data_IF_494504442487
#
_entry.id   IF_494504442487
#
_cell.length_a   1.000
_cell.length_b   1.000
_cell.length_c   1.000
_cell.angle_alpha   90.00
_cell.angle_beta   90.00
_cell.angle_gamma   90.00
#
_symmetry.space_group_name_H-M   'P 1'
#
loop_
_entity.id
_entity.type
_entity.pdbx_description
1 polymer ?
#
# COMPACT_ATOMS: atom_id res chain seq x y z
N UNK A 1 4.39 10.10 -20.21
CA UNK A 1 4.66 8.77 -19.68
C UNK A 1 4.54 8.19 -20.69
N UNK A 2 5.11 6.73 -20.81
CA UNK A 2 5.62 5.86 -21.91
C UNK A 2 4.70 4.84 -21.75
N UNK A 3 3.61 4.39 -22.23
CA UNK A 3 3.15 3.27 -22.70
C UNK A 3 4.10 1.75 -22.36
N UNK A 4 3.69 1.28 -21.24
CA UNK A 4 3.79 -0.16 -21.07
C UNK A 4 3.67 -1.24 -22.07
N UNK A 5 4.30 -2.48 -22.16
CA UNK A 5 3.99 -3.22 -22.95
C UNK A 5 2.59 -4.05 -22.62
N UNK A 6 2.20 -3.52 -22.05
CA UNK A 6 0.16 -4.16 -21.58
C UNK A 6 -0.53 -3.17 -22.54
N UNK A 7 0.16 -2.10 -22.99
CA UNK A 7 -0.88 -1.12 -23.56
C UNK A 7 -1.30 0.20 -22.72
N UNK A 8 -0.93 -0.05 -21.40
CA UNK A 8 -1.10 1.01 -20.38
C UNK A 8 -0.36 2.10 -19.83
N UNK A 9 -0.46 2.99 -19.51
CA UNK A 9 0.27 4.02 -19.10
C UNK A 9 0.86 3.69 -16.85
N UNK A 10 2.28 2.99 -16.79
CA UNK A 10 2.75 2.97 -15.37
C UNK A 10 3.02 4.39 -15.03
N UNK A 11 3.07 4.34 -14.00
CA UNK A 11 3.70 5.27 -12.53
C UNK A 11 4.34 4.73 -11.42
N UNK A 12 4.79 5.37 -11.05
CA UNK A 12 5.50 4.80 -9.41
C UNK A 12 6.54 5.54 -8.92
N UNK A 13 6.41 5.81 -7.31
CA UNK A 13 7.46 5.84 -6.62
C UNK A 13 8.71 5.34 -6.96
N UNK A 14 10.23 6.48 -6.95
CA UNK A 14 11.31 6.13 -7.42
C UNK A 14 11.96 6.92 -6.40
N UNK A 15 12.76 6.00 -5.83
CA UNK A 15 13.77 6.65 -4.78
C UNK A 15 15.24 6.02 -5.79
N UNK A 16 15.86 7.71 -5.32
CA UNK A 16 17.66 7.45 -5.32
C UNK A 16 17.87 8.62 -4.58
N UNK A 17 19.54 8.55 -4.16
CA UNK A 17 20.34 9.67 -3.52
C UNK A 17 21.19 10.02 -4.49
N UNK A 18 21.31 11.37 -4.32
CA UNK A 18 22.23 12.19 -5.21
C UNK A 18 23.17 13.12 -3.56
N UNK A 19 24.10 13.43 -4.86
CA UNK A 19 24.93 14.09 -3.87
C UNK A 19 24.78 15.44 -3.79
N UNK A 20 24.48 16.20 -3.28
CA UNK A 20 23.96 17.30 -2.92
C UNK A 20 24.89 18.83 -3.37
N UNK A 21 26.08 18.55 -3.61
CA UNK A 21 27.38 19.22 -4.37
C UNK A 21 27.43 19.16 -5.32
N UNK A 22 27.37 17.65 -6.10
CA UNK A 22 27.49 17.80 -7.64
C UNK A 22 26.19 17.46 -8.50
N UNK A 23 25.36 17.23 -7.30
CA UNK A 23 24.15 16.53 -8.41
C UNK A 23 24.10 14.99 -8.98
N UNK A 24 25.37 14.11 -8.49
CA UNK A 24 25.27 13.31 -9.05
C UNK A 24 24.73 12.24 -8.38
N UNK A 25 23.94 11.11 -9.14
CA UNK A 25 23.43 9.96 -8.30
C UNK A 25 24.20 9.34 -7.44
N UNK A 26 24.08 9.07 -6.16
CA UNK A 26 24.38 8.10 -5.53
C UNK A 26 24.15 6.94 -5.33
N UNK A 27 22.88 6.71 -5.83
CA UNK A 27 22.13 5.15 -5.70
C UNK A 27 21.12 5.46 -5.85
N UNK A 28 20.82 4.50 -7.20
CA UNK A 28 19.32 4.00 -7.69
C UNK A 28 18.50 3.01 -7.04
N UNK A 29 17.62 3.07 -6.15
CA UNK A 29 16.92 1.90 -5.78
C UNK A 29 15.44 1.61 -6.47
N UNK A 30 15.43 2.44 -7.55
CA UNK A 30 14.12 1.92 -8.26
C UNK A 30 13.20 2.39 -7.84
N UNK A 31 11.78 1.86 -8.01
CA UNK A 31 10.34 1.32 -7.77
C UNK A 31 10.37 1.09 -6.39
N UNK A 32 9.75 2.35 -5.55
CA UNK A 32 9.38 1.89 -4.01
C UNK A 32 7.40 1.45 -4.20
N UNK A 33 6.60 1.88 -5.10
CA UNK A 33 5.38 1.42 -4.83
C UNK A 33 4.72 1.15 -6.76
N UNK A 34 4.10 1.05 -6.83
CA UNK A 34 3.10 1.08 -8.04
C UNK A 34 2.43 2.08 -7.73
N UNK A 35 2.12 3.08 -8.51
CA UNK A 35 1.30 4.27 -8.70
C UNK A 35 1.33 4.83 -6.79
N UNK A 36 2.72 5.61 -6.72
CA UNK A 36 2.79 6.45 -5.26
C UNK A 36 1.89 7.28 -5.88
N UNK A 37 1.21 7.70 -4.97
CA UNK A 37 0.02 9.02 -4.61
C UNK A 37 -0.06 9.60 -3.88
N UNK A 38 0.99 9.32 -2.57
CA UNK A 38 1.75 10.08 -1.78
C UNK A 38 2.49 9.26 -0.83
N UNK A 39 3.44 10.50 -0.38
CA UNK A 39 4.97 9.87 0.19
C UNK A 39 5.21 10.53 0.86
N UNK A 40 5.97 10.15 1.85
CA UNK A 40 6.18 10.79 3.20
C UNK A 40 7.90 9.96 3.42
N UNK A 41 9.19 11.25 3.81
CA UNK A 41 10.65 10.80 3.94
C UNK A 41 11.26 11.52 5.22
N UNK A 42 11.87 11.14 5.96
CA UNK A 42 13.01 11.20 7.36
C UNK A 42 13.95 10.71 7.30
N UNK A 43 14.71 11.51 7.66
CA UNK A 43 16.09 10.66 8.27
C UNK A 43 15.82 9.57 9.21
N UNK A 44 16.25 8.47 9.58
CA UNK A 44 16.49 7.57 10.34
C UNK A 44 16.60 8.07 11.94
N UNK A 45 16.67 7.43 12.52
CA UNK A 45 17.48 7.18 13.70
C UNK A 45 18.82 6.79 13.55
N UNK A 46 18.81 5.51 13.24
CA UNK A 46 19.94 4.82 12.21
C UNK A 46 20.78 5.12 11.39
N UNK A 47 21.94 5.29 11.50
CA UNK A 47 23.01 6.30 11.18
C UNK A 47 23.14 5.85 9.65
N UNK A 48 23.23 6.81 8.56
CA UNK A 48 23.23 6.57 7.08
C UNK A 48 21.89 6.15 6.75
N UNK A 49 20.80 5.65 7.45
CA UNK A 49 19.40 5.08 6.58
C UNK A 49 18.58 6.18 7.02
N UNK A 50 17.23 6.12 5.44
CA UNK A 50 16.45 7.20 5.34
C UNK A 50 15.22 6.06 5.58
N UNK A 51 14.49 6.04 6.01
CA UNK A 51 12.83 6.01 6.13
C UNK A 51 11.94 6.82 5.64
N UNK A 52 10.54 6.66 5.14
CA UNK A 52 9.65 6.71 4.19
C UNK A 52 8.80 5.59 3.97
N UNK A 53 8.08 6.42 3.40
CA UNK A 53 6.56 5.63 3.02
C UNK A 53 5.48 5.93 2.17
N UNK A 54 5.25 5.60 1.87
CA UNK A 54 4.29 5.81 0.60
C UNK A 54 2.75 5.23 0.05
N UNK A 55 2.06 5.66 0.00
CA UNK A 55 0.55 4.81 -0.86
C UNK A 55 0.66 4.33 -2.15
N UNK A 56 0.60 3.36 -2.47
CA UNK A 56 1.01 2.39 -3.55
C UNK A 56 -0.49 1.84 -3.89
N UNK A 57 -1.11 2.02 -4.94
CA UNK A 57 -2.47 0.88 -5.33
C UNK A 57 -2.43 -0.15 -5.72
N UNK A 58 -1.33 -1.10 -6.13
CA UNK A 58 -1.22 -2.11 -6.94
C UNK A 58 0.54 -2.93 -6.19
N UNK A 59 2.05 -2.57 -6.57
CA UNK A 59 2.76 -3.03 -6.21
C UNK A 59 3.37 -2.61 -5.34
N UNK A 60 3.52 -2.55 -3.79
CA UNK A 60 2.28 -2.81 -3.12
C UNK A 60 1.22 -2.44 -2.98
N UNK A 61 0.19 -2.50 -2.78
CA UNK A 61 -1.16 -2.09 -2.87
C UNK A 61 -1.39 -2.17 -0.99
N UNK A 62 -1.12 -0.78 -0.68
CA UNK A 62 -1.51 -0.38 0.67
C UNK A 62 -0.43 1.00 0.96
N UNK A 63 0.00 1.11 2.46
CA UNK A 63 0.85 2.17 3.20
C UNK A 63 2.05 1.31 3.50
N UNK A 64 3.11 1.36 2.27
CA UNK A 64 4.35 0.82 2.20
C UNK A 64 5.59 1.68 2.95
N UNK A 65 5.85 0.99 3.94
CA UNK A 65 7.26 1.40 4.72
C UNK A 65 8.27 0.98 4.12
N UNK A 66 9.53 1.72 3.81
CA UNK A 66 10.18 1.30 3.29
C UNK A 66 12.07 2.33 3.98
N UNK A 67 12.85 1.57 4.04
CA UNK A 67 14.08 2.27 4.88
C UNK A 67 15.43 2.24 3.54
N UNK A 68 16.21 3.36 3.44
CA UNK A 68 16.90 3.10 2.24
C UNK A 68 18.69 3.53 3.01
N UNK A 69 19.32 2.72 2.65
CA UNK A 69 20.90 3.36 3.35
C UNK A 69 21.56 3.71 2.31
N UNK A 70 22.18 5.11 2.13
CA UNK A 70 22.32 6.26 0.58
C UNK A 70 23.47 5.40 0.19
N UNK A 71 24.35 5.18 0.60
CA UNK A 71 26.15 4.43 0.28
C UNK A 71 25.91 2.73 -0.13
N UNK A 72 25.36 2.17 0.38
CA UNK A 72 25.04 0.79 0.21
C UNK A 72 24.32 -0.38 -0.78
N UNK A 73 23.54 0.65 -0.68
CA UNK A 73 22.17 -0.15 -2.02
C UNK A 73 21.26 -0.98 -1.00
N UNK A 74 21.37 -0.62 0.07
CA UNK A 74 20.48 -1.96 1.13
C UNK A 74 18.75 -0.90 1.07
N UNK A 75 18.25 -1.38 0.63
CA UNK A 75 16.63 -1.11 0.74
C UNK A 75 16.40 -2.47 1.69
N UNK A 76 15.11 -2.30 2.35
CA UNK A 76 14.09 -2.88 3.29
C UNK A 76 12.68 -2.16 2.95
N UNK A 77 11.56 -3.07 2.78
CA UNK A 77 10.34 -2.57 2.95
C UNK A 77 9.20 -3.51 3.37
N UNK A 78 8.31 -2.49 4.22
CA UNK A 78 7.04 -3.80 4.90
C UNK A 78 5.77 -2.71 4.51
N UNK A 79 4.85 -3.71 3.93
CA UNK A 79 3.27 -3.01 3.94
C UNK A 79 2.82 -3.48 5.23
N UNK A 80 2.77 -2.27 5.54
CA UNK A 80 1.58 -2.02 7.08
C UNK A 80 0.55 -1.91 7.35
N UNK A 81 0.02 -1.60 5.88
CA UNK A 81 -1.61 -1.59 5.82
C UNK A 81 -1.83 -1.81 4.86
N UNK A 82 -2.97 -2.67 4.25
CA UNK A 82 -3.73 -3.36 3.62
C UNK A 82 -5.03 -2.37 3.24
N UNK A 83 -5.53 -2.62 1.72
CA UNK A 83 -7.23 -1.98 1.84
C UNK A 83 -7.74 -2.72 0.76
N UNK A 84 -8.94 -2.53 0.57
CA UNK A 84 -9.59 -3.09 -0.46
C UNK A 84 -9.52 -3.16 -2.13
N UNK A 85 -10.00 -3.54 -2.19
CA UNK A 85 -9.62 -3.50 -4.05
C UNK A 85 -10.95 -3.48 -4.58
N UNK A 86 -11.75 -2.32 -5.56
CA UNK A 86 -12.42 -2.75 -6.99
C UNK A 86 -12.09 -4.13 -7.95
N UNK A 87 -13.37 -4.96 -7.96
CA UNK A 87 -12.84 -6.33 -8.57
C UNK A 87 -13.87 -5.34 -10.29
N UNK A 88 -13.26 -6.06 -11.40
CA UNK A 88 -14.05 -5.65 -12.95
C UNK A 88 -15.26 -5.44 -13.00
N UNK A 89 -15.67 -5.01 -13.31
CA UNK A 89 -17.59 -5.15 -13.91
C UNK A 89 -17.76 -5.35 -14.99
N UNK A 90 -16.87 -5.75 -15.82
CA UNK A 90 -16.98 -6.34 -17.14
C UNK A 90 -16.20 -7.89 -17.14
N UNK A 91 -16.98 -8.77 -17.61
CA UNK A 91 -16.28 -10.18 -17.79
C UNK A 91 -15.03 -10.39 -18.84
N UNK A 92 -14.14 -9.40 -19.39
CA UNK A 92 -12.97 -9.33 -20.18
C UNK A 92 -12.70 -8.12 -19.58
N UNK A 93 -11.04 -8.28 -19.08
CA UNK A 93 -10.21 -7.38 -18.64
C UNK A 93 -9.67 -6.09 -20.05
N UNK A 94 -8.73 -5.16 -19.43
CA UNK A 94 -8.59 -4.69 -20.50
C UNK A 94 -7.36 -5.00 -21.70
N UNK A 95 -6.67 -5.78 -21.36
CA UNK A 95 -5.91 -6.67 -21.75
C UNK A 95 -6.36 -7.91 -22.75
N UNK A 96 -7.73 -8.07 -22.45
CA UNK A 96 -8.34 -8.70 -23.84
C UNK A 96 -8.97 -10.60 -23.16
N UNK A 97 -8.34 -10.78 -21.78
CA UNK A 97 -8.89 -12.06 -21.07
C UNK A 97 -9.89 -11.63 -20.97
N UNK A 98 -10.79 -12.91 -20.49
CA UNK A 98 -12.12 -13.41 -19.79
C UNK A 98 -12.04 -14.10 -18.79
N UNK A 99 -12.79 -13.60 -17.34
CA UNK A 99 -12.74 -13.97 -16.19
C UNK A 99 -14.19 -14.02 -15.94
N UNK A 100 -14.22 -15.02 -14.82
CA UNK A 100 -15.16 -15.75 -14.23
C UNK A 100 -16.40 -14.53 -13.55
N UNK A 101 -17.62 -14.63 -13.05
CA UNK A 101 -17.98 -14.15 -12.03
C UNK A 101 -17.89 -14.01 -10.60
N UNK A 102 -17.12 -13.12 -9.79
CA UNK A 102 -17.22 -13.31 -8.43
C UNK A 102 -18.45 -13.02 -8.06
N UNK A 103 -19.08 -14.31 -7.91
CA UNK A 103 -20.69 -14.84 -7.08
C UNK A 103 -20.84 -13.93 -5.48
N UNK A 104 -19.66 -13.38 -5.26
CA UNK A 104 -19.72 -13.85 -3.36
C UNK A 104 -19.62 -12.14 -2.81
N UNK A 105 -19.74 -11.59 -4.19
CA UNK A 105 -19.43 -9.51 -3.88
C UNK A 105 -20.47 -9.21 -5.06
N UNK A 106 -21.15 -10.11 -5.93
CA UNK A 106 -21.96 -9.72 -7.21
C UNK A 106 -23.30 -10.15 -6.44
N UNK A 107 -24.51 -8.55 -7.10
CA UNK A 107 -25.39 -9.05 -6.93
C UNK A 107 -26.50 -9.11 -7.89
N UNK A 108 -27.44 -8.94 -8.17
CA UNK A 108 -28.45 -8.74 -8.96
C UNK A 108 -28.52 -7.74 -9.74
N UNK A 109 -28.43 -6.54 -9.26
CA UNK A 109 -27.91 -5.41 -9.75
C UNK A 109 -26.44 -5.10 -10.30
N UNK A 110 -25.34 -5.71 -9.76
CA UNK A 110 -23.99 -5.01 -10.06
C UNK A 110 -23.19 -6.58 -10.31
N UNK A 111 -22.86 -6.91 -11.06
CA UNK A 111 -21.51 -7.95 -11.33
C UNK A 111 -20.05 -7.85 -10.86
N UNK A 112 -19.46 -8.35 -10.65
CA UNK A 112 -18.04 -7.88 -9.78
C UNK A 112 -17.18 -9.85 -11.32
N UNK A 113 -15.94 -9.57 -11.46
CA UNK A 113 -15.43 -10.44 -12.48
C UNK A 113 -14.01 -10.78 -11.28
N UNK A 114 -13.44 -11.84 -11.70
CA UNK A 114 -12.32 -12.68 -10.73
C UNK A 114 -11.03 -11.75 -11.35
N UNK A 115 -10.85 -10.39 -11.49
CA UNK A 115 -9.66 -9.22 -12.12
C UNK A 115 -9.78 -8.48 -11.36
N UNK A 116 -9.24 -7.27 -11.38
CA UNK A 116 -8.95 -6.02 -10.82
C UNK A 116 -7.96 -4.61 -11.36
N UNK A 117 -8.44 -3.51 -11.35
CA UNK A 117 -7.47 -3.03 -12.11
C UNK A 117 -7.70 -1.00 -11.26
N UNK A 118 -8.19 -1.49 -9.78
CA UNK A 118 -8.43 -0.92 -9.18
C UNK A 118 -7.52 0.38 -9.04
N UNK A 119 -7.10 2.03 -9.02
CA UNK A 119 -6.58 2.85 -8.87
C UNK A 119 -6.88 3.79 -7.57
N UNK A 120 -8.23 3.12 -6.86
CA UNK A 120 -8.40 3.76 -5.61
C UNK A 120 -7.84 3.44 -4.54
N UNK A 121 -7.29 4.31 -3.18
CA UNK A 121 -6.38 3.78 -2.22
C UNK A 121 -7.25 3.28 -1.17
N UNK A 122 -8.24 4.04 -0.85
CA UNK A 122 -9.34 3.84 0.46
C UNK A 122 -8.61 4.21 1.73
N UNK A 123 -7.76 5.05 1.98
CA UNK A 123 -6.93 5.19 3.08
C UNK A 123 -5.89 6.67 2.74
N UNK A 124 -5.15 7.52 3.80
CA UNK A 124 -4.36 8.13 3.73
C UNK A 124 -3.16 8.45 4.53
N UNK A 125 -1.96 8.95 4.36
CA UNK A 125 -1.51 8.77 4.68
C UNK A 125 -0.78 9.94 6.08
N UNK A 126 -0.96 9.96 7.58
CA UNK A 126 -0.44 11.39 7.83
C UNK A 126 0.84 11.23 7.52
N UNK A 127 1.11 12.64 7.73
CA UNK A 127 2.33 13.46 7.24
C UNK A 127 3.05 13.75 8.57
N UNK A 128 4.18 13.47 9.14
CA UNK A 128 5.06 12.19 8.10
C UNK A 128 5.06 11.28 8.59
N UNK A 129 3.45 10.99 9.65
CA UNK A 129 2.97 9.87 9.51
C UNK A 129 3.88 8.38 10.41
N UNK A 130 5.12 8.74 10.68
CA UNK A 130 6.36 7.57 11.15
C UNK A 130 7.09 8.45 12.29
N UNK A 131 6.76 6.85 13.59
CA UNK A 131 7.60 7.44 15.16
C UNK A 131 8.59 6.24 14.87
N UNK A 132 10.07 6.72 14.64
CA UNK A 132 10.76 5.59 15.47
C UNK A 132 10.95 5.45 16.85
N UNK A 133 10.91 4.64 17.71
CA UNK A 133 10.02 4.32 18.96
C UNK A 133 11.80 4.11 19.62
N UNK A 134 13.42 4.91 20.20
CA UNK A 134 14.32 3.83 19.97
C UNK A 134 14.56 3.42 18.54
N UNK A 135 15.43 2.17 18.98
CA UNK A 135 16.46 1.32 17.98
C UNK A 135 15.30 -0.13 18.04
N UNK A 136 14.25 -0.14 18.42
CA UNK A 136 12.88 -1.20 18.77
C UNK A 136 12.32 -1.34 18.13
N UNK A 137 11.27 -0.33 17.43
CA UNK A 137 10.11 -0.35 17.10
C UNK A 137 9.42 0.97 16.26
N UNK A 138 8.85 1.21 15.33
CA UNK A 138 8.15 1.93 14.59
C UNK A 138 6.81 2.41 15.09
N UNK A 139 6.09 3.35 15.05
CA UNK A 139 5.04 3.49 14.95
C UNK A 139 4.16 4.46 13.79
N UNK A 140 3.52 4.03 12.98
CA UNK A 140 2.60 4.44 11.56
C UNK A 140 1.46 4.68 12.04
N UNK A 141 0.98 5.81 11.62
CA UNK A 141 -0.20 6.85 11.35
C UNK A 141 -0.47 6.82 9.94
N UNK A 142 -1.96 6.39 10.12
CA UNK A 142 -2.93 7.06 8.69
C UNK A 142 -4.50 7.18 9.27
N UNK A 143 -4.93 7.36 7.91
CA UNK A 143 -6.75 7.31 8.04
C UNK A 143 -7.16 6.54 7.16
N UNK A 144 -7.65 4.91 7.60
CA UNK A 144 -8.58 4.08 6.77
C UNK A 144 -9.73 3.93 7.04
N UNK A 145 -10.35 3.73 6.07
CA UNK A 145 -11.63 2.82 5.86
C UNK A 145 -11.68 1.85 6.24
N UNK A 146 -12.52 1.79 7.76
CA UNK A 146 -13.30 0.28 8.47
C UNK A 146 -14.73 0.00 7.93
N UNK A 147 -14.93 -1.19 7.71
CA UNK A 147 -13.65 -2.31 7.48
C UNK A 147 -12.79 -2.00 6.30
N UNK A 148 -11.53 -2.07 6.40
CA UNK A 148 -10.10 -2.10 5.70
C UNK A 148 -10.09 -3.25 4.13
N UNK A 149 -10.67 -4.16 4.68
CA UNK A 149 -11.06 -5.11 3.52
C UNK A 149 -12.11 -5.89 2.61
N UNK A 150 -12.71 -5.23 3.25
CA UNK A 150 -14.46 -5.53 2.78
C UNK A 150 -14.57 -4.82 0.95
N UNK A 151 -14.62 -5.59 -0.21
CA UNK A 151 -13.70 -5.44 -1.30
C UNK A 151 -15.65 -4.73 -2.39
N UNK A 152 -16.63 -5.41 -1.42
CA UNK A 152 -18.28 -4.68 -1.32
C UNK A 152 -18.67 -3.32 -1.63
N UNK A 153 -17.45 -2.55 -0.85
CA UNK A 153 -17.40 -0.98 -0.68
C UNK A 153 -16.41 -0.33 -1.21
N UNK A 154 -16.62 -0.52 -2.53
CA UNK A 154 -15.69 -0.24 -3.51
C UNK A 154 -16.34 0.97 -4.39
N UNK A 155 -15.24 1.55 -5.03
CA UNK A 155 -15.69 2.19 -6.20
C UNK A 155 -15.89 3.70 -6.36
N UNK A 156 -16.56 4.36 -5.23
CA UNK A 156 -16.18 5.53 -5.02
C UNK A 156 -15.36 6.50 -3.62
N UNK A 157 -15.22 7.69 -3.69
CA UNK A 157 -14.42 8.39 -2.69
C UNK A 157 -15.07 8.41 -1.50
N UNK A 158 -14.81 7.54 -0.57
CA UNK A 158 -15.32 7.14 1.18
C UNK A 158 -16.32 6.43 1.20
N UNK A 159 -16.10 4.98 0.48
CA UNK A 159 -17.60 3.95 0.79
C UNK A 159 -17.44 3.87 2.23
N UNK A 160 -17.12 3.97 3.13
CA UNK A 160 -16.96 4.03 4.04
C UNK A 160 -16.05 5.05 5.20
N UNK A 161 -16.62 5.65 6.23
CA UNK A 161 -15.99 6.63 6.72
C UNK A 161 -14.49 6.41 7.18
N UNK A 162 -13.65 7.02 6.77
CA UNK A 162 -12.08 6.89 7.68
C UNK A 162 -11.65 7.09 9.00
N UNK A 163 -10.95 6.82 9.48
CA UNK A 163 -10.75 6.94 10.92
C UNK A 163 -9.35 6.67 11.39
N UNK A 164 -9.12 7.90 11.91
CA UNK A 164 -7.26 7.60 12.21
C UNK A 164 -6.93 6.49 12.95
N UNK A 165 -5.94 5.62 12.05
CA UNK A 165 -5.64 4.32 12.19
C UNK A 165 -4.04 4.51 13.15
N UNK A 166 -3.41 3.32 13.59
CA UNK A 166 -2.16 2.90 13.81
C UNK A 166 -1.90 2.01 14.04
N UNK A 167 -0.36 1.39 13.73
CA UNK A 167 0.11 0.20 14.09
C UNK A 167 1.55 0.37 14.28
N UNK A 168 1.90 -0.39 15.40
CA UNK A 168 3.30 -0.70 16.06
C UNK A 168 3.79 -2.09 15.49
N UNK A 169 5.67 -2.00 14.94
CA UNK A 169 6.06 -2.88 14.10
C UNK A 169 7.55 -2.75 14.65
N UNK A 170 7.91 -4.15 14.77
CA UNK A 170 9.25 -4.19 15.09
C UNK A 170 10.16 -2.77 14.21
N UNK A 171 11.08 -2.47 14.76
CA UNK A 171 11.91 -1.80 13.91
C UNK A 171 12.76 -2.09 12.62
N UNK A 172 13.40 -3.81 12.91
CA UNK A 172 13.71 -4.70 11.74
C UNK A 172 12.40 -4.90 10.86
N UNK A 173 12.80 -4.06 9.32
CA UNK A 173 11.72 -4.22 8.50
C UNK A 173 11.13 -5.61 7.80
N UNK A 174 12.93 -6.67 8.13
CA UNK A 174 12.63 -8.15 7.15
C UNK A 174 11.63 -8.84 8.23
N UNK A 175 11.63 -8.28 9.82
CA UNK A 175 10.90 -8.90 10.41
C UNK A 175 9.09 -8.41 10.31
N UNK A 176 8.21 -9.89 10.18
CA UNK A 176 6.76 -9.59 10.41
C UNK A 176 6.33 -9.24 11.57
N UNK A 177 7.17 -9.57 12.97
CA UNK A 177 6.61 -8.82 14.01
C UNK A 177 5.35 -7.51 13.72
N UNK A 178 4.34 -7.71 14.34
CA UNK A 178 3.36 -6.39 14.90
C UNK A 178 3.99 -6.06 16.27
N UNK A 179 3.50 -5.42 16.90
CA UNK A 179 3.58 -5.39 18.07
C UNK A 179 2.45 -4.39 18.71
N UNK A 180 1.69 -3.66 18.20
CA UNK A 180 0.39 -3.54 18.48
C UNK A 180 -0.91 -4.27 18.85
N UNK A 181 -1.46 -4.22 19.56
CA UNK A 181 -2.75 -5.32 20.37
C UNK A 181 -4.16 -5.33 19.45
N UNK A 182 -4.24 -4.55 17.86
CA UNK A 182 -4.89 -4.27 17.26
C UNK A 182 -5.58 -5.33 16.78
N UNK A 183 -6.93 -5.08 15.78
CA UNK A 183 -7.54 -6.52 15.53
C UNK A 183 -6.82 -6.90 14.24
N UNK A 184 -6.95 -8.40 14.05
CA UNK A 184 -6.75 -9.29 12.84
C UNK A 184 -7.67 -8.96 11.98
N UNK A 185 -7.46 -8.82 10.99
CA UNK A 185 -8.27 -9.00 9.33
C UNK A 185 -7.90 -9.42 8.24
N UNK A 186 -8.46 -10.14 7.86
CA UNK A 186 -8.12 -11.25 6.92
C UNK A 186 -8.99 -11.15 5.72
N UNK A 187 -8.48 -10.99 4.32
CA UNK A 187 -8.90 -10.88 2.85
C UNK A 187 -8.52 -10.95 1.64
N UNK A 188 -8.90 -10.32 1.07
CA UNK A 188 -7.78 -10.35 -0.48
C UNK A 188 -8.44 -9.82 -2.03
N UNK A 189 -7.89 -10.46 -2.94
CA UNK A 189 -8.68 -9.44 -3.83
C UNK A 189 -8.20 -10.57 -5.35
N UNK A 190 -8.68 -10.14 -6.40
CA UNK A 190 -7.86 -11.44 -7.91
C UNK A 190 -7.27 -9.83 -8.30
N UNK A 191 -6.18 -10.31 -8.73
CA UNK A 191 -5.15 -9.23 -9.37
C UNK A 191 -5.42 -9.20 -10.86
N UNK A 192 -4.73 -8.30 -11.40
CA UNK A 192 -4.97 -7.98 -12.98
C UNK A 192 -5.10 -9.00 -13.93
N UNK A 193 -4.22 -10.00 -13.38
CA UNK A 193 -4.09 -11.45 -14.20
C UNK A 193 -5.28 -12.49 -13.50
N UNK A 194 -6.09 -12.56 -12.52
CA UNK A 194 -7.16 -13.36 -12.10
C UNK A 194 -6.40 -14.18 -11.19
N UNK A 195 -5.27 -14.11 -10.63
CA UNK A 195 -4.77 -14.84 -9.35
C UNK A 195 -5.33 -13.96 -8.05
N UNK A 196 -5.50 -15.13 -7.41
CA UNK A 196 -5.87 -14.61 -5.75
C UNK A 196 -4.52 -14.20 -5.37
N UNK A 197 -4.74 -12.91 -4.47
CA UNK A 197 -4.11 -12.16 -4.02
C UNK A 197 -4.73 -11.69 -2.62
N UNK A 198 -4.03 -12.59 -1.17
CA UNK A 198 -4.37 -12.79 0.10
C UNK A 198 -3.96 -11.68 0.48
N UNK A 199 -4.48 -10.70 1.73
CA UNK A 199 -4.54 -9.69 2.49
C UNK A 199 -4.44 -10.17 4.19
N UNK A 200 -3.78 -9.38 4.67
CA UNK A 200 -4.46 -9.55 6.16
C UNK A 200 -3.21 -8.61 6.93
N UNK A 201 -4.12 -7.72 7.60
CA UNK A 201 -4.05 -6.56 8.56
C UNK A 201 -3.81 -7.01 9.82
N UNK A 202 -2.79 -6.82 10.30
CA UNK A 202 -2.65 -7.06 11.90
C UNK A 202 -1.81 -6.33 12.70
N UNK A 203 -2.85 -5.82 13.98
CA UNK A 203 -2.11 -4.81 15.07
C UNK A 203 -2.52 -3.70 15.00
N UNK A 204 -3.64 -3.38 13.68
CA UNK A 204 -4.27 -2.32 13.47
C UNK A 204 -5.54 -1.45 15.06
N UNK A 205 -5.30 -0.59 15.24
CA UNK A 205 -5.67 0.13 15.91
C UNK A 205 -6.36 1.42 15.96
N UNK A 206 -7.83 1.60 15.36
CA UNK A 206 -8.41 3.03 14.93
C UNK A 206 -8.56 3.17 16.43
N UNK A 207 -8.18 4.99 16.45
CA UNK A 207 -8.48 5.94 17.58
C UNK A 207 -9.78 6.48 17.52
N UNK A 208 -10.54 6.37 16.30
CA UNK A 208 -11.71 6.90 16.09
C UNK A 208 -12.84 5.95 15.69
N UNK A 209 -14.02 6.05 15.54
CA UNK A 209 -14.84 5.42 15.06
C UNK A 209 -16.38 5.67 14.64
N UNK A 210 -15.36 6.91 13.46
CA UNK A 210 -17.05 7.45 12.61
C UNK A 210 -17.58 6.16 11.87
N UNK A 211 -18.74 6.70 11.39
CA UNK A 211 -20.00 5.17 10.67
C UNK A 211 -20.52 6.25 9.80
#
# INVERSE_FOLDING_TARGET
MTMASDGLNHQGGIAFIIDASTLEMITNYGQTSGHSFANSLLKSNEAGFYIGMDLGDNYPRGVNLWELKAAEKQKKSKLVYKFKTRHGTNPTSPAGTAYDEYTEISTSEKKFYKWSNDNYCYTELAHPGIHEIGNESIIIFFAGENPPLDNSQTGEVMNAARNVGWVKISRDLSSDTVLSPGEVETGGFYTFGGGWSEQTNQGISFLTSYT
#
